data_IF_888673144656
#
_entry.id   IF_888673144656
#
_cell.length_a   1.000
_cell.length_b   1.000
_cell.length_c   1.000
_cell.angle_alpha   90.00
_cell.angle_beta   90.00
_cell.angle_gamma   90.00
#
_symmetry.space_group_name_H-M   'P 1'
#
loop_
_entity.id
_entity.type
_entity.pdbx_description
1 polymer ?
#
# COMPACT_ATOMS: atom_id res chain seq x y z
N UNK A 1 -0.56 2.11 -5.58
CA UNK A 1 0.64 0.41 -6.38
C UNK A 1 0.26 -0.10 -7.52
N UNK A 2 -0.81 -0.63 -8.00
CA UNK A 2 -1.32 -1.46 -8.99
C UNK A 2 -2.45 -1.08 -9.27
N UNK A 3 -2.99 -2.30 -10.78
CA UNK A 3 -4.34 -2.19 -10.95
C UNK A 3 -4.29 -3.57 -11.72
N UNK A 4 -5.55 -4.31 -11.71
CA UNK A 4 -5.34 -5.87 -12.59
C UNK A 4 -6.61 -5.29 -13.64
N UNK A 5 -6.59 -5.77 -15.11
CA UNK A 5 -8.13 -5.86 -15.82
C UNK A 5 -7.86 -7.27 -16.58
N UNK A 6 -8.59 -8.36 -16.34
CA UNK A 6 -8.72 -9.60 -17.14
C UNK A 6 -7.52 -10.37 -16.19
N UNK A 7 -6.90 -10.83 -17.18
CA UNK A 7 -5.54 -11.98 -16.19
C UNK A 7 -4.21 -10.76 -16.10
N UNK A 8 -4.50 -9.66 -16.37
CA UNK A 8 -3.07 -8.74 -16.01
C UNK A 8 -3.23 -7.95 -14.90
N UNK A 9 -2.11 -7.79 -14.17
CA UNK A 9 -1.93 -7.03 -13.41
C UNK A 9 -0.96 -5.87 -13.36
N UNK A 10 -0.92 -4.86 -13.52
CA UNK A 10 0.23 -3.52 -13.43
C UNK A 10 0.81 -2.83 -12.39
N UNK A 11 2.02 -2.79 -12.46
CA UNK A 11 2.27 -2.34 -10.84
C UNK A 11 2.98 -0.95 -11.38
N UNK A 12 2.38 0.25 -10.87
CA UNK A 12 2.97 1.57 -11.04
C UNK A 12 3.70 1.76 -10.33
N UNK A 13 3.59 1.19 -8.90
CA UNK A 13 5.00 1.28 -8.24
C UNK A 13 4.80 -0.21 -7.00
N UNK A 14 5.78 -0.02 -6.89
CA UNK A 14 6.65 -1.37 -6.17
C UNK A 14 7.13 -1.07 -4.70
N UNK A 15 6.75 -1.71 -3.52
CA UNK A 15 6.85 -1.68 -1.49
C UNK A 15 6.68 -2.57 -1.19
N UNK A 16 7.60 -3.10 -0.67
CA UNK A 16 7.34 -4.09 0.31
C UNK A 16 7.21 -3.43 1.95
N UNK A 17 8.34 -3.09 2.46
CA UNK A 17 8.83 -1.67 3.73
C UNK A 17 10.32 -1.91 3.55
N UNK A 18 10.51 -0.85 4.80
CA UNK A 18 11.61 0.10 4.34
C UNK A 18 12.72 -1.04 4.69
N UNK A 19 14.08 -0.86 4.40
CA UNK A 19 14.97 -1.57 4.77
C UNK A 19 15.76 -1.42 6.09
N UNK A 20 15.35 -0.42 7.05
CA UNK A 20 15.15 -0.56 8.32
C UNK A 20 14.28 -1.19 9.36
N UNK A 21 13.13 -1.29 9.20
CA UNK A 21 12.23 -2.40 9.58
C UNK A 21 12.95 -4.15 9.33
N UNK A 22 12.85 -3.83 7.97
CA UNK A 22 13.21 -5.19 7.53
C UNK A 22 14.83 -5.67 8.15
N UNK A 23 15.55 -5.18 8.29
CA UNK A 23 16.87 -5.21 9.29
C UNK A 23 16.40 -5.18 10.52
N UNK A 24 15.07 -4.76 11.13
CA UNK A 24 14.60 -5.07 12.71
C UNK A 24 13.51 -6.61 12.54
N UNK A 25 14.17 -7.33 11.40
CA UNK A 25 13.30 -8.68 11.76
C UNK A 25 11.58 -8.59 10.76
N UNK A 26 11.40 -7.20 10.75
CA UNK A 26 10.00 -6.97 9.98
C UNK A 26 10.10 -7.64 8.76
N UNK A 27 9.67 -9.00 8.54
CA UNK A 27 9.66 -9.36 6.62
C UNK A 27 8.12 -9.69 6.44
N UNK A 28 7.95 -8.75 5.28
CA UNK A 28 6.45 -8.87 4.66
C UNK A 28 6.20 -10.15 3.92
N UNK A 29 7.22 -10.50 3.22
CA UNK A 29 7.71 -11.80 2.59
C UNK A 29 8.49 -13.05 2.69
N UNK A 30 7.77 -13.57 3.95
CA UNK A 30 8.89 -14.59 4.47
C UNK A 30 9.70 -15.89 3.63
N UNK A 31 10.83 -16.17 3.29
CA UNK A 31 11.38 -16.96 2.26
C UNK A 31 10.53 -16.49 1.03
N UNK A 32 10.49 -15.45 0.50
CA UNK A 32 10.21 -14.98 -0.98
C UNK A 32 11.07 -13.40 -1.46
N UNK A 33 11.63 -13.62 -2.38
CA UNK A 33 12.14 -12.89 -2.79
C UNK A 33 12.52 -12.36 -4.53
N UNK A 34 11.59 -11.45 -4.98
CA UNK A 34 11.56 -11.33 -6.66
C UNK A 34 11.82 -10.24 -7.07
N UNK A 35 13.13 -10.48 -7.83
CA UNK A 35 14.16 -9.38 -8.07
C UNK A 35 13.94 -8.45 -9.03
N UNK A 36 13.52 -7.17 -8.14
CA UNK A 36 13.01 -6.26 -8.63
C UNK A 36 11.56 -5.40 -8.36
N UNK A 37 10.83 -7.21 -7.78
CA UNK A 37 9.68 -6.52 -7.59
C UNK A 37 9.27 -6.53 -6.09
N UNK A 38 9.60 -7.72 -5.45
CA UNK A 38 9.88 -7.29 -3.66
C UNK A 38 10.87 -6.78 -3.23
N UNK A 39 10.53 -4.94 -3.34
CA UNK A 39 12.03 -3.95 -3.07
C UNK A 39 11.59 -3.38 -2.00
N UNK A 40 12.50 -3.20 -1.30
CA UNK A 40 12.26 -2.26 0.36
C UNK A 40 12.86 -0.62 0.32
N UNK A 41 13.03 -0.44 -0.98
CA UNK A 41 12.57 0.54 -1.22
C UNK A 41 11.30 1.12 -2.30
N UNK A 42 10.86 2.29 -1.82
CA UNK A 42 9.35 2.71 -2.95
C UNK A 42 9.64 3.09 -3.92
N UNK A 43 9.97 1.78 -5.02
CA UNK A 43 10.20 2.07 -6.49
C UNK A 43 9.13 2.48 -7.56
N UNK A 44 9.34 3.41 -8.26
CA UNK A 44 8.25 4.18 -9.02
C UNK A 44 8.78 3.81 -10.53
N UNK A 45 7.67 2.66 -10.58
CA UNK A 45 7.15 2.28 -12.32
C UNK A 45 5.85 2.97 -13.56
N UNK A 46 5.76 4.34 -13.15
CA UNK A 46 4.56 5.33 -13.69
C UNK A 46 5.32 4.87 -14.74
N UNK A 47 5.70 5.06 -15.52
CA UNK A 47 6.20 4.84 -17.46
C UNK A 47 6.30 3.77 -17.44
N UNK A 48 6.97 2.61 -16.61
CA UNK A 48 7.05 1.40 -17.48
C UNK A 48 6.76 0.30 -16.45
N UNK A 49 5.38 0.38 -16.19
CA UNK A 49 4.70 -0.66 -14.89
C UNK A 49 5.22 -1.78 -14.84
N UNK A 50 5.46 -2.42 -13.99
CA UNK A 50 5.65 -4.44 -13.73
C UNK A 50 4.37 -4.57 -14.26
N UNK A 51 4.49 -5.85 -15.14
CA UNK A 51 2.85 -6.35 -15.60
C UNK A 51 3.01 -7.94 -15.75
N UNK A 52 1.98 -8.22 -15.01
CA UNK A 52 2.08 -9.73 -14.44
C UNK A 52 0.63 -10.57 -15.73
N UNK A 53 1.03 -11.36 -15.87
CA UNK A 53 -0.24 -12.65 -16.17
C UNK A 53 -0.40 -13.30 -15.47
N UNK A 54 -1.50 -13.12 -14.40
CA UNK A 54 -2.01 -13.88 -12.89
C UNK A 54 -2.58 -15.38 -13.70
N UNK A 55 -2.99 -15.55 -14.72
CA UNK A 55 -3.53 -16.73 -14.64
C UNK A 55 -2.43 -17.63 -15.22
N UNK A 56 -1.52 -17.15 -15.79
CA UNK A 56 0.44 -17.94 -16.27
C UNK A 56 1.12 -17.87 -14.74
N UNK A 57 1.06 -16.75 -14.23
CA UNK A 57 2.31 -16.53 -12.54
C UNK A 57 1.38 -16.00 -11.63
N UNK A 58 0.61 -16.66 -10.75
CA UNK A 58 -0.19 -16.30 -9.92
C UNK A 58 0.67 -15.69 -8.36
N UNK A 59 1.73 -16.19 -8.60
CA UNK A 59 3.22 -15.66 -7.62
C UNK A 59 3.84 -14.31 -7.83
N UNK A 60 3.24 -13.63 -9.12
CA UNK A 60 3.63 -12.68 -9.56
C UNK A 60 5.64 -12.82 -9.73
N UNK A 61 6.12 -13.85 -10.12
CA UNK A 61 7.70 -14.24 -10.11
C UNK A 61 8.51 -13.26 -11.86
N UNK A 62 7.54 -13.64 -12.25
CA UNK A 62 7.77 -13.43 -14.06
C UNK A 62 7.34 -12.07 -14.38
N UNK A 63 7.91 -11.13 -14.47
CA UNK A 63 7.47 -9.92 -15.09
C UNK A 63 7.30 -10.04 -16.97
N UNK A 64 6.23 -9.26 -17.23
CA UNK A 64 6.32 -9.89 -18.91
C UNK A 64 7.67 -8.52 -19.47
N UNK A 65 8.18 -9.11 -20.45
CA UNK A 65 8.98 -8.45 -21.04
C UNK A 65 8.48 -6.72 -21.80
N UNK A 66 9.18 -5.70 -21.30
CA UNK A 66 8.77 -4.51 -21.88
C UNK A 66 8.86 -4.23 -23.52
N UNK A 67 9.31 -5.02 -24.15
CA UNK A 67 9.28 -5.34 -26.08
C UNK A 67 8.60 -6.16 -26.18
N UNK A 68 7.98 -6.74 -25.26
CA UNK A 68 6.60 -7.79 -26.27
C UNK A 68 4.95 -7.40 -26.49
N UNK A 69 4.85 -7.65 -27.40
CA UNK A 69 3.41 -7.04 -28.03
C UNK A 69 2.40 -7.26 -26.59
N UNK A 70 2.13 -8.36 -26.15
CA UNK A 70 1.64 -9.05 -25.07
C UNK A 70 1.62 -7.57 -23.91
N UNK A 71 2.77 -7.07 -23.49
CA UNK A 71 3.19 -6.03 -22.46
C UNK A 71 2.45 -4.77 -23.27
N UNK A 72 2.70 -4.17 -24.87
CA UNK A 72 2.27 -3.10 -24.68
C UNK A 72 0.89 -3.25 -25.13
N UNK A 73 0.15 -4.22 -25.73
CA UNK A 73 -1.41 -4.29 -25.72
C UNK A 73 -2.15 -4.13 -24.44
N UNK A 74 -1.79 -4.84 -23.03
CA UNK A 74 -1.91 -4.83 -22.06
C UNK A 74 -1.79 -3.20 -21.10
N UNK A 75 -1.12 -2.67 -21.17
CA UNK A 75 -0.74 -1.24 -21.35
C UNK A 75 -1.69 -0.12 -21.66
N UNK A 76 -2.09 -0.47 -23.37
CA UNK A 76 -3.01 0.15 -24.04
C UNK A 76 -4.39 -0.04 -23.42
N UNK A 77 -4.55 -1.24 -22.65
CA UNK A 77 -5.60 -1.30 -22.06
C UNK A 77 -5.67 -0.99 -20.82
N UNK A 78 -5.05 -1.17 -19.89
CA UNK A 78 -4.88 -0.92 -18.42
C UNK A 78 -4.71 1.31 -18.21
N UNK A 79 -4.16 1.74 -18.96
CA UNK A 79 -3.74 3.12 -18.61
C UNK A 79 -4.64 3.74 -18.95
N UNK A 80 -5.84 3.48 -20.24
CA UNK A 80 -7.03 4.36 -20.06
C UNK A 80 -7.85 4.38 -19.12
N UNK A 81 -8.44 3.43 -18.72
CA UNK A 81 -8.84 2.87 -17.49
C UNK A 81 -8.46 3.22 -15.85
N UNK A 82 -7.10 3.15 -15.69
CA UNK A 82 -6.52 4.30 -14.50
C UNK A 82 -6.68 5.90 -14.44
N UNK A 83 -6.71 6.09 -16.27
CA UNK A 83 -6.53 7.72 -16.20
C UNK A 83 -7.71 8.31 -15.90
N UNK A 84 -9.07 7.52 -16.55
CA UNK A 84 -10.05 7.84 -16.28
C UNK A 84 -10.51 7.45 -14.53
N UNK A 85 -10.07 6.84 -14.42
CA UNK A 85 -10.56 6.57 -13.00
C UNK A 85 -9.60 7.56 -12.04
N UNK A 86 -8.59 8.06 -12.25
CA UNK A 86 -7.80 9.61 -11.53
C UNK A 86 -8.18 10.66 -11.72
N UNK A 87 -9.10 10.87 -13.06
CA UNK A 87 -9.50 12.14 -13.50
C UNK A 87 -11.14 12.29 -13.28
N UNK A 88 -11.70 11.28 -12.37
CA UNK A 88 -12.67 11.20 -11.84
C UNK A 88 -12.97 11.25 -10.04
N UNK A 89 -11.85 11.15 -9.71
CA UNK A 89 -11.56 10.28 -7.99
C UNK A 89 -11.33 12.09 -7.15
N UNK A 90 -12.32 12.21 -6.53
CA UNK A 90 -12.14 13.32 -5.67
C UNK A 90 -11.69 12.72 -4.06
N UNK A 91 -10.57 12.74 -4.11
CA UNK A 91 -9.91 12.27 -2.53
C UNK A 91 -10.71 13.21 -1.49
N UNK A 92 -11.24 12.02 -0.54
CA UNK A 92 -11.61 13.02 0.79
C UNK A 92 -10.34 13.85 1.79
N UNK A 93 -10.32 14.08 2.48
CA UNK A 93 -9.88 14.74 3.86
C UNK A 93 -9.06 13.53 4.37
N UNK A 94 -7.77 13.62 4.63
CA UNK A 94 -7.25 12.91 5.15
C UNK A 94 -7.51 12.92 6.81
N UNK A 95 -8.32 11.54 7.08
CA UNK A 95 -8.40 11.00 8.72
C UNK A 95 -7.25 10.61 9.29
N UNK A 96 -6.31 10.26 9.01
CA UNK A 96 -5.23 9.16 9.95
C UNK A 96 -4.19 10.40 9.63
N UNK A 97 -4.33 11.70 9.77
CA UNK A 97 -3.10 12.51 9.99
C UNK A 97 -2.96 12.86 11.20
N UNK A 98 -3.85 12.84 12.07
CA UNK A 98 -3.42 13.27 13.43
C UNK A 98 -3.66 12.40 14.74
N UNK A 99 -2.47 12.16 15.75
CA UNK A 99 -2.70 11.30 16.84
C UNK A 99 -2.75 12.29 17.91
N UNK A 100 -3.85 11.83 19.09
CA UNK A 100 -3.44 12.27 20.25
C UNK A 100 -3.72 11.38 21.47
N UNK A 101 -2.97 11.22 22.35
CA UNK A 101 -2.80 10.25 23.44
C UNK A 101 -3.90 10.01 24.05
N UNK A 102 -4.70 11.85 24.58
CA UNK A 102 -5.55 11.67 25.87
C UNK A 102 -6.77 11.29 24.81
N UNK A 103 -7.12 10.93 23.40
CA UNK A 103 -8.29 10.54 22.75
C UNK A 103 -8.23 8.71 23.00
N UNK A 104 -7.15 8.23 23.01
CA UNK A 104 -7.58 6.57 23.76
C UNK A 104 -8.32 6.41 24.23
N UNK A 105 -8.58 5.25 24.18
CA UNK A 105 -10.58 4.57 25.26
C UNK A 105 -10.05 4.73 26.58
N UNK A 106 -9.89 5.85 27.01
CA UNK A 106 -9.42 6.39 29.02
C UNK A 106 -10.59 6.27 29.66
N UNK A 107 -11.69 6.45 28.71
CA UNK A 107 -13.34 7.07 29.56
C UNK A 107 -14.19 6.57 28.57
N UNK A 108 -14.02 5.15 28.12
CA UNK A 108 -15.54 4.69 27.34
C UNK A 108 -16.87 5.28 28.03
N UNK A 109 -18.22 5.50 26.96
CA UNK A 109 -19.15 5.22 27.60
C UNK A 109 -19.54 4.22 28.55
N UNK A 110 -20.41 4.12 29.51
CA UNK A 110 -20.14 2.95 30.47
C UNK A 110 -19.08 2.36 31.67
N UNK A 111 -18.08 2.98 31.10
CA UNK A 111 -16.75 2.57 32.08
C UNK A 111 -17.31 3.12 33.77
N UNK A 112 -18.00 3.68 33.95
CA UNK A 112 -18.55 4.32 35.24
C UNK A 112 -19.40 3.67 36.05
N UNK A 113 -20.37 2.67 35.61
CA UNK A 113 -20.72 1.77 36.15
C UNK A 113 -20.23 0.65 36.12
N UNK A 114 -19.22 0.26 35.28
CA UNK A 114 -18.34 -0.95 35.55
C UNK A 114 -17.55 -0.60 36.28
N UNK A 115 -16.47 0.97 37.01
CA UNK A 115 -15.81 0.83 37.87
C UNK A 115 -14.54 0.84 37.12
N UNK A 116 -14.64 1.00 35.94
CA UNK A 116 -13.59 0.51 34.96
C UNK A 116 -13.07 1.48 34.05
N UNK A 117 -13.56 3.03 34.46
CA UNK A 117 -12.76 4.74 34.00
C UNK A 117 -11.56 4.49 34.05
N UNK A 118 -10.04 5.37 33.47
CA UNK A 118 -8.78 5.38 33.70
C UNK A 118 -8.88 6.78 33.55
N UNK A 119 -7.69 7.84 34.30
CA UNK A 119 -7.38 9.36 33.84
C UNK A 119 -6.50 9.31 32.82
N UNK A 120 -7.06 10.24 31.54
CA UNK A 120 -6.16 10.18 30.22
C UNK A 120 -5.05 11.00 30.96
N UNK A 121 -4.01 10.92 30.03
CA UNK A 121 -2.92 11.82 29.87
C UNK A 121 -3.24 13.09 29.51
N UNK A 122 -2.47 14.13 29.62
CA UNK A 122 -2.00 15.47 28.98
C UNK A 122 -1.38 14.98 27.95
N UNK A 123 -2.08 15.73 26.70
CA UNK A 123 -0.72 15.55 25.57
C UNK A 123 -2.07 16.79 24.47
N UNK A 124 -1.01 16.84 23.60
CA UNK A 124 -1.37 17.54 22.42
C UNK A 124 -1.65 16.69 21.19
N UNK A 125 -2.25 17.47 19.88
CA UNK A 125 -2.46 16.50 18.91
C UNK A 125 -1.50 17.10 18.11
N UNK A 126 -0.99 15.89 17.41
CA UNK A 126 0.53 15.80 16.66
C UNK A 126 0.17 14.77 15.28
N UNK A 127 1.16 14.85 14.45
CA UNK A 127 1.10 14.17 13.32
C UNK A 127 1.56 12.66 13.76
N UNK A 128 0.32 11.28 13.17
CA UNK A 128 0.70 10.45 13.16
C UNK A 128 1.93 9.54 12.96
N UNK A 129 2.63 8.96 13.65
CA UNK A 129 3.95 8.52 13.06
C UNK A 129 3.88 7.29 12.34
N UNK A 130 4.11 7.16 10.91
CA UNK A 130 3.48 5.80 10.27
C UNK A 130 5.00 5.42 9.78
N UNK A 131 4.94 3.96 10.08
CA UNK A 131 6.30 3.56 9.95
C UNK A 131 6.61 3.45 7.89
N UNK A 132 5.60 3.65 7.13
CA UNK A 132 5.95 3.46 5.93
C UNK A 132 5.74 4.75 5.60
#
# INVERSE_FOLDING_TARGET
>A
MAVTLGQYKAHFWTWTNSWEEFRQGIDFCPGQNVSGVTTHTQEEHTKLPLVFHLGRDPGERYPLSFASIEYLDVLRRITPVVQQHQEALVPGQPQLNVCNQAVMNWTPPGCEKLGKCLTPPESVPKKCSWPH
#
